data_IF_042575959430
#
_entry.id   IF_042575959430
#
_cell.length_a   1.000
_cell.length_b   1.000
_cell.length_c   1.000
_cell.angle_alpha   90.00
_cell.angle_beta   90.00
_cell.angle_gamma   90.00
#
_symmetry.space_group_name_H-M   'P 1'
#
loop_
_entity.id
_entity.type
_entity.pdbx_description
1 polymer ?
#
# COMPACT_ATOMS: atom_id res chain seq x y z
N UNK A 1 -11.73 15.69 -3.52
CA UNK A 1 -10.62 15.50 -3.87
C UNK A 1 -10.22 14.07 -4.01
N UNK A 2 -9.98 13.41 -5.47
CA UNK A 2 -9.15 11.66 -5.58
C UNK A 2 -8.06 12.14 -4.88
N UNK A 3 -7.95 11.67 -3.82
CA UNK A 3 -6.16 11.83 -3.72
C UNK A 3 -5.45 10.85 -4.13
N UNK A 4 -4.45 10.51 -5.04
CA UNK A 4 -3.48 9.61 -5.58
C UNK A 4 -3.64 8.27 -4.54
N UNK A 5 -3.79 7.26 -5.45
CA UNK A 5 -4.12 6.19 -4.75
C UNK A 5 -2.22 5.85 -3.87
N UNK A 6 -1.23 6.25 -4.10
CA UNK A 6 0.17 6.12 -3.62
C UNK A 6 -0.36 6.56 -2.09
N UNK A 7 -1.16 8.15 -1.93
CA UNK A 7 -1.34 8.94 -0.94
C UNK A 7 -1.79 7.92 0.10
N UNK A 8 -3.28 7.58 -0.40
CA UNK A 8 -4.62 6.71 0.32
C UNK A 8 -3.26 5.42 0.75
N UNK A 9 -2.79 4.88 0.20
CA UNK A 9 -1.78 3.94 0.65
C UNK A 9 -1.22 3.70 1.67
N UNK A 10 -0.35 5.06 1.70
CA UNK A 10 0.47 5.83 2.96
C UNK A 10 -0.16 5.79 4.06
N UNK A 11 -1.80 6.84 4.10
CA UNK A 11 -2.00 6.79 5.16
C UNK A 11 -3.35 5.98 5.70
N UNK A 12 -3.27 4.11 5.06
CA UNK A 12 -3.59 3.07 5.15
C UNK A 12 -2.70 2.75 6.78
N UNK A 13 -0.99 2.56 5.70
CA UNK A 13 0.13 1.77 6.44
C UNK A 13 0.35 3.03 7.33
N UNK A 14 0.17 3.77 7.20
CA UNK A 14 0.22 5.05 8.68
C UNK A 14 -0.59 4.87 10.04
N UNK A 15 -2.44 4.71 9.72
CA UNK A 15 -2.85 4.12 10.59
C UNK A 15 -2.85 2.61 10.93
N UNK A 16 -2.24 1.51 9.80
CA UNK A 16 -2.30 -0.06 10.54
C UNK A 16 -1.08 -0.30 10.07
N UNK A 17 0.09 -0.26 9.98
CA UNK A 17 1.59 -0.88 9.92
C UNK A 17 1.34 -2.44 9.16
N UNK A 18 0.36 -2.79 10.49
CA UNK A 18 0.72 -4.33 9.95
C UNK A 18 -0.79 -5.04 8.78
N UNK A 19 -1.07 -4.00 7.85
CA UNK A 19 -2.51 -4.12 7.00
C UNK A 19 -1.03 -4.95 6.12
N UNK A 20 -1.85 -6.00 5.38
CA UNK A 20 -1.57 -6.81 4.71
C UNK A 20 -1.85 -6.49 3.02
N UNK A 21 -1.32 -6.54 1.85
CA UNK A 21 -1.62 -6.35 0.59
C UNK A 21 -2.82 -6.78 0.18
N UNK A 22 -3.46 -7.69 0.64
CA UNK A 22 -4.66 -8.14 0.28
C UNK A 22 -5.73 -6.84 0.86
N UNK A 23 -5.45 -6.56 2.59
CA UNK A 23 -6.27 -5.88 2.95
C UNK A 23 -5.89 -5.06 2.52
N UNK A 24 -5.07 -3.91 2.25
CA UNK A 24 -4.86 -2.78 0.91
C UNK A 24 -5.41 -3.08 0.08
N UNK A 25 -6.02 -3.97 -0.89
CA UNK A 25 -6.22 -4.01 -1.84
C UNK A 25 -7.85 -3.89 -1.53
N UNK A 26 -9.02 -4.77 -0.93
CA UNK A 26 -9.56 -4.35 -0.33
C UNK A 26 -10.43 -2.73 0.22
N UNK A 27 -9.67 -2.53 1.00
CA UNK A 27 -9.86 -1.22 1.57
C UNK A 27 -10.00 -0.14 0.39
N UNK A 28 -8.87 0.03 -0.16
CA UNK A 28 -8.40 0.96 -1.20
C UNK A 28 -9.48 0.84 -2.69
N UNK A 29 -10.54 -0.33 -2.71
CA UNK A 29 -11.20 -1.19 -3.90
C UNK A 29 -10.26 -1.05 -5.13
N UNK A 30 -8.94 -1.68 -5.10
CA UNK A 30 -8.18 -1.78 -5.98
C UNK A 30 -7.94 -3.21 -6.37
N UNK A 31 -7.36 -3.28 -7.19
CA UNK A 31 -6.55 -5.23 -7.74
C UNK A 31 -5.35 -4.97 -6.48
N UNK A 32 -4.96 -6.32 -6.45
CA UNK A 32 -3.87 -7.08 -5.86
C UNK A 32 -2.73 -6.81 -6.64
N UNK A 33 -2.77 -6.55 -7.96
CA UNK A 33 -1.72 -6.27 -8.76
C UNK A 33 -1.26 -4.49 -8.49
N UNK A 34 -2.02 -3.58 -8.84
CA UNK A 34 -1.85 -2.64 -8.32
C UNK A 34 -1.20 -2.56 -7.69
N UNK A 35 -1.94 -2.76 -6.16
CA UNK A 35 -1.77 -2.55 -4.85
C UNK A 35 -0.04 -2.71 -4.52
N UNK A 36 0.34 -3.95 -5.13
CA UNK A 36 1.76 -4.38 -5.51
C UNK A 36 2.85 -3.18 -6.06
N UNK A 37 1.91 -3.18 -6.96
CA UNK A 37 3.10 -2.16 -7.67
C UNK A 37 3.05 -0.38 -7.28
N UNK A 38 2.26 -0.39 -6.15
CA UNK A 38 1.93 0.87 -5.18
C UNK A 38 3.30 0.90 -4.30
N UNK A 39 3.05 -0.43 -3.78
CA UNK A 39 3.83 -0.95 -2.51
C UNK A 39 5.21 -1.10 -3.19
N UNK A 40 5.38 -0.90 -4.49
CA UNK A 40 7.08 -1.74 -4.81
C UNK A 40 7.53 -0.37 -4.94
N UNK A 41 6.55 0.30 -5.64
CA UNK A 41 7.46 2.06 -6.09
C UNK A 41 7.52 2.59 -4.57
N UNK A 42 6.47 2.60 -3.66
CA UNK A 42 7.13 3.54 -2.51
C UNK A 42 8.55 2.33 -1.48
N UNK A 43 8.30 1.08 -2.11
CA UNK A 43 9.55 1.19 -1.13
C UNK A 43 10.81 1.55 -1.31
N UNK A 44 10.75 1.09 -3.31
CA UNK A 44 11.62 1.92 -4.36
C UNK A 44 12.36 3.49 -3.75
N UNK A 45 11.42 4.00 -3.74
CA UNK A 45 11.49 5.26 -3.02
C UNK A 45 12.52 5.54 -1.38
N UNK A 46 12.21 4.47 -0.96
CA UNK A 46 12.72 4.48 0.79
C UNK A 46 11.81 5.13 1.51
N UNK A 47 10.13 5.08 0.94
CA UNK A 47 8.99 5.71 2.21
C UNK A 47 8.17 4.91 2.63
N UNK A 48 8.76 3.22 2.40
CA UNK A 48 7.30 2.44 2.96
C UNK A 48 8.89 1.21 3.45
N UNK A 49 9.20 0.48 4.42
CA UNK A 49 9.59 -0.89 4.44
C UNK A 49 8.13 -1.74 4.80
N UNK A 50 8.82 -3.11 3.35
CA UNK A 50 7.97 -3.97 3.62
C UNK A 50 8.38 -5.00 3.95
N UNK A 51 7.72 -6.41 4.54
CA UNK A 51 8.43 -7.30 4.89
C UNK A 51 7.46 -8.53 4.54
N UNK A 52 8.10 -9.47 3.60
CA UNK A 52 7.58 -10.63 3.16
C UNK A 52 7.54 -12.10 4.16
N UNK A 53 6.25 -11.70 4.91
CA UNK A 53 5.58 -12.90 5.70
C UNK A 53 6.03 -14.02 5.00
N UNK A 54 6.75 -14.92 5.00
CA UNK A 54 7.30 -16.24 4.48
C UNK A 54 6.84 -17.49 5.05
#
# INVERSE_FOLDING_TARGET
MPKSKHLDTLLEIKDNPSVTQRSLSHRLNISLGLTNAILQNLTHRGWVKAQKLT
#
